data_IF_762002957165
#
_entry.id   IF_762002957165
#
_cell.length_a   1.000
_cell.length_b   1.000
_cell.length_c   1.000
_cell.angle_alpha   90.00
_cell.angle_beta   90.00
_cell.angle_gamma   90.00
#
_symmetry.space_group_name_H-M   'P 1'
#
loop_
_entity.id
_entity.type
_entity.pdbx_description
1 polymer ?
#
# COMPACT_ATOMS: atom_id res chain seq x y z
N UNK A 1 53.09 -24.32 -48.49
CA UNK A 1 54.79 -25.19 -48.81
C UNK A 1 54.78 -24.75 -50.58
N UNK A 2 55.67 -24.02 -51.18
CA UNK A 2 56.05 -24.20 -52.17
C UNK A 2 57.79 -23.90 -51.97
N UNK A 3 58.41 -25.47 -52.28
CA UNK A 3 59.60 -25.36 -52.53
C UNK A 3 60.50 -24.66 -53.71
N UNK A 4 60.74 -24.21 -53.82
CA UNK A 4 61.97 -23.14 -54.58
C UNK A 4 63.40 -24.67 -54.99
N UNK A 5 63.29 -24.96 -56.04
CA UNK A 5 64.24 -25.44 -56.52
C UNK A 5 65.41 -24.80 -57.19
N UNK A 6 66.31 -24.24 -56.39
CA UNK A 6 67.31 -23.87 -56.93
C UNK A 6 68.50 -25.16 -57.26
N UNK A 7 68.31 -25.12 -58.80
CA UNK A 7 69.27 -25.83 -59.85
C UNK A 7 70.22 -25.00 -60.23
N UNK A 8 71.46 -25.07 -59.14
CA UNK A 8 73.31 -24.40 -59.88
C UNK A 8 73.32 -25.01 -61.00
N UNK A 9 73.20 -23.92 -62.27
CA UNK A 9 73.65 -24.11 -63.65
C UNK A 9 74.99 -23.93 -63.57
N UNK A 10 75.93 -25.10 -63.97
CA UNK A 10 77.62 -24.52 -63.68
C UNK A 10 77.80 -23.65 -64.70
N UNK A 11 78.60 -22.74 -64.67
CA UNK A 11 78.83 -21.42 -64.81
C UNK A 11 79.77 -21.48 -66.44
N UNK A 12 80.23 -22.93 -66.71
CA UNK A 12 80.61 -23.03 -68.11
C UNK A 12 79.32 -23.32 -68.86
N UNK A 13 78.16 -23.47 -68.86
CA UNK A 13 76.88 -23.72 -69.25
C UNK A 13 76.17 -22.42 -69.59
N UNK A 14 76.46 -21.81 -68.62
CA UNK A 14 75.63 -20.38 -68.77
C UNK A 14 76.44 -19.64 -69.79
N UNK A 15 78.05 -19.57 -69.81
CA UNK A 15 78.85 -19.04 -70.73
C UNK A 15 78.46 -19.48 -72.12
N UNK A 16 78.30 -20.82 -72.33
CA UNK A 16 78.05 -21.10 -73.65
C UNK A 16 76.71 -20.18 -74.15
N UNK A 17 75.55 -20.75 -73.26
CA UNK A 17 74.62 -19.97 -73.50
C UNK A 17 73.90 -18.78 -74.13
N UNK A 18 75.30 -17.75 -73.04
CA UNK A 18 75.66 -16.45 -73.21
C UNK A 18 76.15 -16.14 -74.90
N UNK A 19 77.27 -16.67 -75.08
CA UNK A 19 77.87 -16.89 -76.43
C UNK A 19 77.36 -17.38 -77.57
N UNK A 20 75.92 -17.97 -77.49
CA UNK A 20 75.25 -18.65 -78.69
C UNK A 20 74.09 -18.13 -78.92
N UNK A 21 73.72 -17.35 -77.58
CA UNK A 21 71.94 -16.51 -77.70
C UNK A 21 72.27 -15.36 -76.62
N UNK A 22 73.26 -14.62 -77.60
CA UNK A 22 73.58 -13.27 -76.12
C UNK A 22 72.29 -12.21 -76.11
N UNK A 23 71.53 -11.93 -77.47
CA UNK A 23 70.25 -11.41 -77.59
C UNK A 23 69.60 -11.57 -76.01
N UNK A 24 68.87 -13.40 -75.99
CA UNK A 24 68.44 -13.66 -75.23
C UNK A 24 68.30 -13.51 -73.57
N UNK A 25 69.73 -14.04 -73.95
CA UNK A 25 70.16 -13.53 -72.46
C UNK A 25 70.46 -12.13 -71.92
N UNK A 26 70.39 -11.28 -72.67
CA UNK A 26 70.32 -9.99 -72.69
C UNK A 26 69.15 -9.32 -72.13
N UNK A 27 67.83 -9.98 -73.00
CA UNK A 27 66.36 -9.81 -72.56
C UNK A 27 66.08 -10.62 -71.45
N UNK A 28 66.35 -11.73 -70.73
CA UNK A 28 66.11 -12.39 -69.72
C UNK A 28 66.79 -11.28 -68.67
N UNK A 29 68.27 -10.71 -68.47
CA UNK A 29 68.85 -9.95 -68.02
C UNK A 29 68.16 -8.72 -67.74
N UNK A 30 67.40 -8.07 -68.48
CA UNK A 30 66.56 -6.87 -68.90
C UNK A 30 64.82 -6.71 -68.03
N UNK A 31 64.85 -8.31 -68.30
CA UNK A 31 63.05 -8.92 -67.74
C UNK A 31 63.33 -9.20 -66.25
N UNK A 32 64.35 -9.45 -65.64
CA UNK A 32 64.68 -9.50 -64.35
C UNK A 32 64.95 -8.26 -63.87
N UNK A 33 65.72 -7.28 -64.17
CA UNK A 33 66.10 -5.76 -63.43
C UNK A 33 64.70 -5.11 -63.68
N UNK A 34 64.16 -5.40 -64.77
CA UNK A 34 62.39 -4.61 -64.60
C UNK A 34 61.68 -5.31 -63.33
N UNK A 35 61.97 -6.16 -63.12
CA UNK A 35 60.59 -6.98 -62.49
C UNK A 35 61.44 -6.92 -61.49
N UNK A 36 62.59 -6.79 -60.64
CA UNK A 36 63.54 -6.17 -59.24
C UNK A 36 62.67 -4.68 -58.94
N UNK A 37 62.69 -3.72 -60.16
CA UNK A 37 62.56 -2.40 -59.90
C UNK A 37 61.16 -2.23 -59.93
N UNK A 38 60.49 -3.08 -60.42
CA UNK A 38 58.71 -3.38 -59.93
C UNK A 38 58.27 -3.49 -58.49
N UNK A 39 59.15 -4.27 -58.39
CA UNK A 39 59.10 -5.02 -56.83
C UNK A 39 59.68 -3.74 -56.04
N UNK A 40 60.57 -3.53 -55.65
CA UNK A 40 60.84 -2.31 -55.15
C UNK A 40 59.65 -1.14 -55.16
N UNK A 41 59.73 -0.61 -56.29
CA UNK A 41 58.86 0.49 -56.55
C UNK A 41 57.32 0.19 -55.59
N UNK A 42 56.75 -1.17 -55.97
CA UNK A 42 55.86 -1.79 -55.02
C UNK A 42 55.63 -1.83 -53.48
N UNK A 43 57.44 -2.24 -52.95
CA UNK A 43 56.91 -2.27 -51.92
C UNK A 43 57.64 -0.83 -51.16
N UNK A 44 58.58 -0.32 -51.63
CA UNK A 44 59.06 1.12 -50.87
C UNK A 44 58.32 2.22 -51.34
N UNK A 45 57.22 2.07 -52.23
CA UNK A 45 56.60 3.17 -52.59
C UNK A 45 54.83 2.87 -52.44
N UNK A 46 54.06 1.86 -52.76
CA UNK A 46 52.84 1.40 -53.04
C UNK A 46 52.19 1.49 -51.56
N UNK A 47 52.64 0.01 -51.43
CA UNK A 47 52.96 -0.62 -49.98
C UNK A 47 52.83 0.57 -48.62
N UNK A 48 53.45 1.02 -48.22
CA UNK A 48 53.68 1.77 -47.22
C UNK A 48 52.41 2.95 -47.21
N UNK A 49 53.09 3.89 -48.45
CA UNK A 49 51.83 5.30 -49.02
C UNK A 49 50.25 4.17 -48.54
N UNK A 50 50.04 3.24 -49.13
CA UNK A 50 48.59 2.79 -48.92
C UNK A 50 48.37 2.57 -47.61
N UNK A 51 49.33 1.72 -46.82
CA UNK A 51 49.06 1.56 -45.55
C UNK A 51 48.99 2.99 -44.44
N UNK A 52 49.67 3.92 -44.89
CA UNK A 52 49.65 5.49 -43.98
C UNK A 52 48.59 5.67 -44.51
N UNK A 53 47.70 5.98 -45.53
CA UNK A 53 46.91 6.48 -45.89
C UNK A 53 45.21 5.73 -45.21
N UNK A 54 45.37 4.30 -45.25
CA UNK A 54 44.02 3.04 -44.76
C UNK A 54 44.65 3.56 -43.42
N UNK A 55 45.51 3.94 -42.60
CA UNK A 55 45.66 3.90 -41.36
C UNK A 55 45.01 5.47 -41.44
N UNK A 56 45.20 6.68 -41.49
CA UNK A 56 44.95 7.52 -41.46
C UNK A 56 43.49 7.77 -41.68
N UNK A 57 42.85 7.18 -42.74
CA UNK A 57 41.21 6.97 -42.73
C UNK A 57 40.53 6.38 -41.94
N UNK A 58 41.27 5.27 -41.38
CA UNK A 58 40.80 4.12 -40.37
C UNK A 58 40.16 5.22 -39.05
N UNK A 59 41.67 5.54 -38.61
CA UNK A 59 41.51 6.36 -37.53
C UNK A 59 40.83 7.28 -37.13
N UNK A 60 40.78 8.28 -38.49
CA UNK A 60 39.80 9.61 -38.21
C UNK A 60 38.25 9.39 -38.39
N UNK A 61 37.59 7.97 -39.02
CA UNK A 61 36.93 7.46 -39.48
C UNK A 61 36.36 6.87 -37.71
N UNK A 62 37.15 6.09 -37.50
CA UNK A 62 36.99 5.83 -36.12
C UNK A 62 36.69 6.76 -34.93
N UNK A 63 37.78 7.51 -34.89
CA UNK A 63 37.32 8.73 -33.69
C UNK A 63 36.37 9.67 -33.86
N UNK A 64 36.03 10.17 -35.53
CA UNK A 64 35.06 10.55 -35.43
C UNK A 64 33.37 10.11 -35.73
N UNK A 65 33.29 8.66 -35.56
CA UNK A 65 31.90 7.94 -35.23
C UNK A 65 31.85 7.45 -33.79
N UNK A 66 33.17 7.36 -32.66
CA UNK A 66 33.44 7.05 -31.73
C UNK A 66 32.75 8.11 -30.64
N UNK A 67 32.78 9.21 -31.20
CA UNK A 67 33.15 10.84 -30.34
C UNK A 67 31.80 10.68 -30.63
N UNK A 68 31.08 11.06 -31.70
CA UNK A 68 29.39 11.52 -32.10
C UNK A 68 28.56 10.46 -31.26
N UNK A 69 28.72 9.25 -31.26
CA UNK A 69 28.00 8.59 -30.81
C UNK A 69 28.18 8.20 -29.09
N UNK A 70 29.63 8.36 -28.65
CA UNK A 70 29.80 8.72 -27.49
C UNK A 70 29.12 10.05 -26.42
N UNK A 71 29.29 11.06 -27.44
CA UNK A 71 28.66 12.28 -27.21
C UNK A 71 26.91 12.24 -26.87
N UNK A 72 26.01 11.53 -27.96
CA UNK A 72 24.95 11.35 -28.14
C UNK A 72 24.47 10.34 -27.15
N UNK A 73 25.52 9.54 -26.76
CA UNK A 73 24.81 8.70 -25.37
C UNK A 73 24.93 9.36 -24.40
N UNK A 74 26.45 10.05 -24.08
CA UNK A 74 26.40 10.97 -22.77
C UNK A 74 25.18 12.01 -22.74
N UNK A 75 24.78 12.31 -23.88
CA UNK A 75 24.02 13.47 -23.45
C UNK A 75 22.60 13.14 -23.22
N UNK A 76 22.29 11.59 -23.81
CA UNK A 76 21.01 11.04 -23.76
C UNK A 76 20.74 10.88 -22.30
N UNK A 77 21.58 10.02 -21.76
CA UNK A 77 22.03 9.75 -20.55
C UNK A 77 21.96 11.33 -19.39
N UNK A 78 22.35 11.97 -19.69
CA UNK A 78 22.22 13.27 -19.19
C UNK A 78 20.87 13.85 -19.07
N UNK A 79 20.27 14.17 -20.06
CA UNK A 79 18.84 14.28 -19.92
C UNK A 79 17.95 13.12 -19.10
N UNK A 80 18.07 11.62 -19.25
CA UNK A 80 17.31 10.84 -18.35
C UNK A 80 17.64 10.88 -16.98
N UNK A 81 19.27 11.34 -16.26
CA UNK A 81 19.48 11.35 -15.37
C UNK A 81 18.95 13.14 -14.56
N UNK A 82 18.85 14.08 -15.28
CA UNK A 82 17.86 15.20 -14.86
C UNK A 82 16.81 15.21 -14.89
N UNK A 83 16.07 13.97 -15.61
CA UNK A 83 14.65 13.88 -15.85
C UNK A 83 14.03 13.07 -14.58
N UNK A 84 15.14 11.81 -13.86
CA UNK A 84 15.10 11.58 -12.97
C UNK A 84 15.02 12.56 -11.49
N UNK A 85 16.04 12.89 -11.34
CA UNK A 85 16.38 13.93 -10.41
C UNK A 85 15.22 15.08 -10.04
N UNK A 86 14.64 15.10 -11.13
CA UNK A 86 13.04 16.30 -11.26
C UNK A 86 11.99 15.68 -10.61
N UNK A 87 12.02 14.18 -10.81
CA UNK A 87 11.21 13.07 -10.48
C UNK A 87 10.51 13.15 -8.86
N UNK A 88 12.45 13.02 -8.49
CA UNK A 88 12.86 12.81 -7.21
C UNK A 88 12.37 14.01 -6.17
N UNK A 89 12.41 14.99 -6.96
CA UNK A 89 12.44 16.12 -6.20
C UNK A 89 10.98 16.45 -5.74
N UNK A 90 10.12 16.47 -7.14
CA UNK A 90 9.18 16.17 -7.23
C UNK A 90 7.83 15.52 -5.84
N UNK A 91 8.73 14.09 -5.78
CA UNK A 91 7.92 12.97 -5.04
C UNK A 91 8.32 13.37 -3.55
N UNK A 92 9.58 14.20 -3.58
CA UNK A 92 10.27 14.83 -1.78
C UNK A 92 9.20 15.70 -1.64
N UNK A 93 8.51 16.50 -2.49
CA UNK A 93 7.85 17.73 -2.32
C UNK A 93 6.54 16.99 -1.87
N UNK A 94 5.89 15.98 -2.48
CA UNK A 94 4.67 15.64 -2.01
C UNK A 94 4.70 14.83 -1.22
N UNK A 95 5.51 14.31 -0.65
CA UNK A 95 5.77 13.18 0.45
C UNK A 95 6.04 14.60 1.85
N UNK A 96 6.68 15.80 1.83
CA UNK A 96 6.27 16.40 3.19
C UNK A 96 4.88 17.01 2.94
N UNK A 97 3.88 17.78 1.77
CA UNK A 97 2.88 17.93 1.81
C UNK A 97 2.01 16.82 3.02
N UNK A 98 2.38 16.16 2.08
CA UNK A 98 1.41 14.54 3.17
C UNK A 98 1.54 14.27 4.23
N UNK A 99 3.04 14.02 4.74
CA UNK A 99 3.51 14.69 6.47
C UNK A 99 3.01 15.62 7.28
N UNK A 100 2.53 16.96 6.64
CA UNK A 100 1.97 17.99 7.12
C UNK A 100 0.72 17.40 7.25
N UNK A 101 0.09 17.21 6.04
CA UNK A 101 -1.76 16.97 6.31
C UNK A 101 -1.42 16.25 7.73
N UNK A 102 -1.14 14.86 7.41
CA UNK A 102 -0.96 13.71 8.68
C UNK A 102 -1.10 14.78 9.81
N UNK A 103 0.25 15.26 9.67
CA UNK A 103 0.40 16.16 11.25
C UNK A 103 -0.82 16.78 11.64
N UNK A 104 -1.31 17.68 10.89
CA UNK A 104 -2.46 18.64 11.20
C UNK A 104 -3.42 17.58 11.69
N UNK A 105 -4.00 16.68 11.04
CA UNK A 105 -5.18 15.69 11.06
C UNK A 105 -5.22 14.97 12.48
N UNK A 106 -3.73 14.41 12.94
CA UNK A 106 -3.34 13.90 14.29
C UNK A 106 -3.84 14.99 15.45
N UNK A 107 -3.58 16.56 14.78
CA UNK A 107 -3.28 17.92 16.00
C UNK A 107 -4.80 17.84 15.71
N UNK A 108 -5.87 18.18 15.06
CA UNK A 108 -6.78 18.12 15.44
C UNK A 108 -8.25 16.99 16.11
N UNK A 109 -7.47 15.70 15.76
CA UNK A 109 -7.95 14.01 16.06
C UNK A 109 -7.57 14.60 18.11
N UNK A 110 -6.69 15.03 18.13
CA UNK A 110 -5.85 15.04 19.76
C UNK A 110 -7.09 16.01 20.27
N UNK A 111 -7.51 17.43 19.44
CA UNK A 111 -8.14 18.55 20.07
C UNK A 111 -9.78 18.05 20.29
N UNK A 112 -9.99 17.05 19.49
CA UNK A 112 -11.36 16.96 19.33
C UNK A 112 -11.59 15.29 20.59
N UNK A 113 -10.60 14.32 21.39
CA UNK A 113 -10.62 14.11 21.88
C UNK A 113 -10.30 14.33 23.33
N UNK A 114 -9.65 15.39 23.64
CA UNK A 114 -9.62 16.80 24.47
C UNK A 114 -11.12 17.24 24.80
N UNK A 115 -11.74 17.12 23.96
CA UNK A 115 -13.44 17.98 24.20
C UNK A 115 -14.04 16.97 24.49
N UNK A 116 -13.92 15.70 24.11
CA UNK A 116 -14.88 14.41 23.94
C UNK A 116 -14.79 14.20 25.49
N UNK A 117 -13.14 14.23 25.97
CA UNK A 117 -13.16 13.51 27.29
C UNK A 117 -13.69 14.73 28.55
N UNK A 118 -13.62 16.06 28.30
CA UNK A 118 -14.42 16.99 29.07
C UNK A 118 -15.41 16.82 29.17
N UNK A 119 -16.54 16.49 28.02
CA UNK A 119 -17.85 16.31 27.96
C UNK A 119 -18.25 15.31 29.09
N UNK A 120 -17.51 14.06 28.59
CA UNK A 120 -17.63 12.64 29.54
C UNK A 120 -17.63 13.21 31.49
N UNK A 121 -16.06 13.84 31.53
CA UNK A 121 -15.84 14.28 32.72
C UNK A 121 -17.40 14.81 33.12
N UNK A 122 -17.44 16.17 32.53
CA UNK A 122 -18.33 16.84 32.59
C UNK A 122 -19.80 16.24 33.06
N UNK A 123 -20.46 15.26 32.53
CA UNK A 123 -21.41 14.44 32.42
C UNK A 123 -21.51 13.65 33.35
N UNK A 124 -20.27 13.11 34.05
CA UNK A 124 -20.12 12.24 35.08
C UNK A 124 -20.08 13.02 36.32
N UNK A 125 -19.53 13.99 36.20
CA UNK A 125 -20.01 14.90 37.67
C UNK A 125 -21.35 15.04 37.89
N UNK A 126 -21.79 15.67 36.98
CA UNK A 126 -23.27 16.20 36.95
C UNK A 126 -24.47 15.17 37.18
N UNK A 127 -23.88 13.70 36.63
CA UNK A 127 -24.85 12.53 36.87
C UNK A 127 -24.69 12.23 38.04
N UNK A 128 -23.47 11.87 38.78
CA UNK A 128 -22.91 11.99 40.13
C UNK A 128 -23.98 12.83 41.43
N UNK A 129 -23.00 13.81 40.95
CA UNK A 129 -23.47 14.76 42.28
C UNK A 129 -24.77 14.91 42.26
N UNK A 130 -25.74 15.31 41.13
CA UNK A 130 -27.19 15.67 41.13
C UNK A 130 -28.27 14.22 41.80
N UNK A 131 -28.09 13.29 40.27
CA UNK A 131 -28.99 12.29 40.54
C UNK A 131 -28.61 11.15 41.58
N UNK A 132 -27.37 11.15 42.07
CA UNK A 132 -27.04 10.15 42.90
C UNK A 132 -27.39 10.96 44.76
N UNK A 133 -26.90 12.03 44.57
CA UNK A 133 -27.52 13.08 45.78
C UNK A 133 -29.14 13.32 45.77
N UNK A 134 -29.67 13.57 45.09
CA UNK A 134 -31.46 13.70 44.72
C UNK A 134 -31.70 12.72 45.03
N UNK A 135 -31.36 11.42 44.28
CA UNK A 135 -32.04 10.27 44.63
C UNK A 135 -31.77 9.59 45.73
N UNK A 136 -30.63 9.51 46.61
CA UNK A 136 -30.56 9.54 47.66
C UNK A 136 -31.60 9.99 48.67
N UNK A 137 -30.94 11.28 48.52
CA UNK A 137 -31.99 12.18 49.51
C UNK A 137 -33.65 11.93 49.55
N UNK A 138 -34.22 12.01 48.42
CA UNK A 138 -35.76 11.51 48.20
C UNK A 138 -35.67 10.37 48.73
N UNK A 139 -35.26 9.58 48.44
CA UNK A 139 -35.58 8.03 49.04
C UNK A 139 -34.97 8.03 50.35
N UNK A 140 -34.15 8.03 51.02
CA UNK A 140 -33.69 8.45 52.26
C UNK A 140 -35.21 9.05 52.98
N UNK A 141 -35.55 10.58 52.54
CA UNK A 141 -36.90 11.42 53.22
C UNK A 141 -37.95 10.34 53.05
N UNK A 142 -38.37 9.96 51.83
CA UNK A 142 -39.46 9.38 51.59
C UNK A 142 -39.49 7.56 52.73
N UNK A 143 -38.68 7.28 52.97
CA UNK A 143 -38.27 6.03 53.44
C UNK A 143 -38.46 6.12 54.97
N UNK A 144 -37.30 7.35 55.21
CA UNK A 144 -37.77 7.53 56.45
C UNK A 144 -39.41 8.19 57.37
N UNK A 145 -40.21 8.94 56.10
CA UNK A 145 -41.30 9.46 56.39
C UNK A 145 -42.03 8.31 56.92
N UNK A 146 -42.39 7.18 55.68
CA UNK A 146 -43.26 6.26 55.86
C UNK A 146 -42.76 5.50 56.69
N UNK A 147 -42.09 5.16 57.02
CA UNK A 147 -41.34 4.41 58.61
C UNK A 147 -41.49 5.11 59.96
N UNK A 148 -41.42 5.94 59.65
CA UNK A 148 -42.23 7.21 60.77
C UNK A 148 -43.67 7.44 61.26
N UNK A 149 -44.34 7.51 60.21
CA UNK A 149 -45.79 7.39 59.67
C UNK A 149 -46.24 6.29 59.94
N UNK A 150 -46.16 5.41 59.51
CA UNK A 150 -46.87 3.79 59.65
C UNK A 150 -46.35 3.63 61.33
N UNK A 151 -45.50 4.04 61.80
CA UNK A 151 -45.05 3.53 63.24
C UNK A 151 -45.35 4.40 64.26
N UNK A 152 -45.86 5.66 63.97
CA UNK A 152 -46.42 6.86 65.04
C UNK A 152 -47.36 7.51 64.73
N UNK A 153 -47.88 7.31 64.17
CA UNK A 153 -49.26 7.81 63.96
C UNK A 153 -50.10 6.49 63.89
N UNK A 154 -49.78 5.54 63.01
CA UNK A 154 -51.35 3.96 62.85
C UNK A 154 -50.82 3.56 64.82
N UNK A 155 -49.90 3.54 64.49
CA UNK A 155 -49.52 2.27 66.09
C UNK A 155 -49.56 2.54 66.90
N UNK A 156 -49.84 4.39 66.97
CA UNK A 156 -49.51 5.40 69.01
C UNK A 156 -51.06 5.37 68.54
N UNK A 157 -51.98 5.55 67.95
CA UNK A 157 -53.53 5.44 68.11
C UNK A 157 -54.10 3.70 68.76
N UNK A 158 -53.15 3.25 68.11
CA UNK A 158 -53.69 1.67 68.99
C UNK A 158 -52.85 0.87 70.17
N UNK A 159 -51.72 1.56 70.26
CA UNK A 159 -50.97 0.70 72.22
C UNK A 159 -50.27 2.04 72.63
N UNK A 160 -50.41 2.15 73.88
CA UNK A 160 -50.16 2.75 74.89
C UNK A 160 -48.81 2.14 75.37
N UNK A 161 -47.19 2.63 75.23
CA UNK A 161 -46.13 2.22 76.34
C UNK A 161 -45.37 1.83 76.86
N UNK A 162 -45.27 0.15 76.40
CA UNK A 162 -44.53 -0.92 76.83
C UNK A 162 -43.55 -2.00 75.24
N UNK A 163 -44.64 -2.07 73.88
CA UNK A 163 -44.45 -2.92 73.28
C UNK A 163 -43.57 -1.61 72.49
N UNK A 164 -43.04 -0.23 72.74
CA UNK A 164 -42.89 0.45 71.58
C UNK A 164 -41.37 0.80 71.53
N UNK A 165 -40.97 0.51 72.29
CA UNK A 165 -39.08 0.50 72.17
C UNK A 165 -38.37 -0.71 71.73
N UNK A 166 -38.79 -2.06 71.85
CA UNK A 166 -38.34 -3.28 70.70
C UNK A 166 -38.66 -3.35 69.79
N UNK A 167 -40.20 -2.58 69.35
CA UNK A 167 -40.63 -2.89 67.53
C UNK A 167 -40.16 -1.70 66.98
N UNK A 168 -39.65 -0.71 67.72
CA UNK A 168 -39.38 0.34 67.44
C UNK A 168 -37.62 -0.14 66.38
N UNK A 169 -37.21 -0.20 67.34
CA UNK A 169 -35.22 -1.27 67.40
C UNK A 169 -35.33 -2.14 65.47
N UNK A 170 -36.45 -2.74 65.92
CA UNK A 170 -36.13 -4.02 65.03
C UNK A 170 -36.43 -3.72 63.70
N UNK A 171 -38.02 -3.46 64.03
CA UNK A 171 -38.98 -2.54 62.49
C UNK A 171 -38.10 -1.40 61.80
N UNK A 172 -37.49 -0.60 62.52
CA UNK A 172 -36.50 0.58 61.79
C UNK A 172 -35.48 -0.09 61.14
N UNK A 173 -34.71 -0.95 61.91
CA UNK A 173 -33.33 -1.27 61.87
C UNK A 173 -33.93 -2.70 60.41
N UNK A 174 -34.53 -2.88 60.23
CA UNK A 174 -35.09 -4.22 58.97
C UNK A 174 -35.21 -3.03 58.32
N UNK A 175 -36.41 -2.13 58.60
CA UNK A 175 -37.21 -1.68 57.30
C UNK A 175 -35.84 -0.60 56.51
N UNK A 176 -35.12 0.16 57.35
CA UNK A 176 -33.93 0.81 56.86
C UNK A 176 -32.82 0.25 55.83
N UNK A 177 -32.71 -1.37 56.35
CA UNK A 177 -31.94 -1.69 56.10
C UNK A 177 -32.26 -2.50 54.26
N UNK A 178 -33.40 -2.82 54.28
CA UNK A 178 -34.34 -3.25 53.35
C UNK A 178 -34.26 -2.02 52.40
N UNK A 179 -34.82 -0.83 52.66
CA UNK A 179 -35.55 0.25 51.93
C UNK A 179 -33.76 0.76 51.42
N UNK A 180 -33.05 0.59 52.33
CA UNK A 180 -30.82 1.43 52.18
C UNK A 180 -30.84 0.17 50.87
N UNK A 181 -31.32 -1.01 51.15
CA UNK A 181 -30.37 -1.89 50.16
C UNK A 181 -30.80 -2.22 48.94
N UNK A 182 -32.19 -1.77 48.85
CA UNK A 182 -32.61 -1.81 47.65
C UNK A 182 -32.76 -0.76 46.48
N UNK A 183 -32.82 0.81 47.60
CA UNK A 183 -32.72 2.05 46.45
C UNK A 183 -31.29 1.78 45.99
N UNK A 184 -30.73 1.77 47.15
CA UNK A 184 -28.67 1.76 46.39
C UNK A 184 -28.44 0.60 45.43
N UNK A 185 -29.31 -0.88 45.18
CA UNK A 185 -29.17 -1.63 43.99
C UNK A 185 -29.51 -1.47 43.06
N UNK A 186 -31.32 -0.29 43.11
CA UNK A 186 -31.71 0.13 42.11
C UNK A 186 -31.28 1.27 41.08
N UNK A 187 -30.69 1.88 42.04
CA UNK A 187 -30.14 3.45 41.99
C UNK A 187 -29.02 3.06 41.39
N UNK A 188 -28.01 2.24 41.47
CA UNK A 188 -26.54 1.69 41.28
C UNK A 188 -26.68 1.06 39.70
N UNK A 189 -27.94 0.03 39.46
CA UNK A 189 -28.26 -0.55 38.10
C UNK A 189 -28.86 -0.06 37.43
N UNK A 190 -29.86 0.63 37.25
CA UNK A 190 -30.62 1.86 36.28
C UNK A 190 -29.56 2.54 36.22
N UNK A 191 -28.67 3.72 36.40
CA UNK A 191 -27.86 4.63 36.88
C UNK A 191 -26.11 4.02 36.09
N UNK A 192 -25.86 3.20 36.75
CA UNK A 192 -24.80 2.75 36.07
C UNK A 192 -24.16 1.46 35.01
N UNK A 193 -25.38 0.91 34.76
CA UNK A 193 -25.30 -0.30 34.16
C UNK A 193 -26.14 0.46 33.24
N UNK A 194 -27.24 1.02 32.74
CA UNK A 194 -28.06 1.35 31.82
C UNK A 194 -27.94 2.26 31.12
N UNK A 195 -27.53 3.09 31.78
CA UNK A 195 -26.71 4.41 31.22
C UNK A 195 -25.53 4.69 30.23
N UNK A 196 -24.54 3.82 30.91
CA UNK A 196 -23.56 3.74 30.63
C UNK A 196 -23.05 3.03 29.42
N UNK A 197 -23.72 1.70 29.30
CA UNK A 197 -24.19 0.70 28.14
C UNK A 197 -24.92 1.46 26.90
N UNK A 198 -26.40 2.17 27.16
CA UNK A 198 -26.52 2.90 26.34
C UNK A 198 -25.71 3.94 25.73
N UNK A 199 -24.93 4.70 26.46
CA UNK A 199 -24.41 6.07 26.24
C UNK A 199 -23.01 5.61 25.17
N UNK A 200 -22.25 4.43 25.97
CA UNK A 200 -21.02 4.03 25.49
C UNK A 200 -21.38 3.26 23.56
N UNK A 201 -22.46 2.67 23.88
CA UNK A 201 -23.29 1.84 22.25
C UNK A 201 -23.53 3.01 21.84
N UNK A 202 -24.83 4.29 21.80
CA UNK A 202 -24.85 4.84 21.25
C UNK A 202 -24.05 6.05 20.75
N UNK A 203 -22.80 6.12 21.79
CA UNK A 203 -21.96 7.45 21.57
C UNK A 203 -20.56 6.27 20.21
N UNK A 204 -20.51 5.25 20.63
CA UNK A 204 -19.78 4.61 19.96
C UNK A 204 -20.18 3.81 18.75
N UNK A 205 -21.39 3.42 18.61
CA UNK A 205 -21.54 3.27 17.21
C UNK A 205 -22.21 4.55 16.22
N UNK A 206 -23.43 5.27 17.04
CA UNK A 206 -23.23 6.54 16.19
C UNK A 206 -22.10 7.36 15.56
N UNK A 207 -21.01 7.60 16.27
CA UNK A 207 -19.73 8.04 16.15
C UNK A 207 -18.90 7.98 14.99
N UNK A 208 -19.06 6.03 15.01
CA UNK A 208 -17.82 5.34 14.46
C UNK A 208 -19.04 4.97 12.59
N UNK A 209 -20.22 4.91 12.93
CA UNK A 209 -20.60 5.07 11.53
C UNK A 209 -21.58 6.12 10.74
N UNK A 210 -21.35 7.38 11.25
CA UNK A 210 -20.95 8.70 11.17
C UNK A 210 -19.58 9.03 10.01
N UNK A 211 -18.56 8.33 11.14
CA UNK A 211 -17.10 9.29 10.73
C UNK A 211 -16.88 8.09 9.70
N UNK A 212 -17.30 6.81 9.67
CA UNK A 212 -16.91 5.54 8.80
C UNK A 212 -17.55 6.34 7.54
N UNK A 213 -18.79 6.43 6.89
CA UNK A 213 -20.18 6.56 6.42
C UNK A 213 -19.79 8.36 5.77
N UNK A 214 -19.45 8.94 6.66
CA UNK A 214 -19.36 10.31 6.07
C UNK A 214 -17.54 10.52 5.50
N UNK A 215 -16.81 9.61 6.05
CA UNK A 215 -15.29 9.85 5.12
C UNK A 215 -15.59 9.19 4.03
N UNK A 216 -16.12 7.82 4.02
CA UNK A 216 -16.38 6.66 3.07
C UNK A 216 -16.52 7.70 1.30
N UNK A 217 -17.85 8.14 1.79
CA UNK A 217 -18.48 8.66 0.53
C UNK A 217 -18.17 10.47 0.39
N UNK A 218 -16.90 11.00 1.03
CA UNK A 218 -16.26 12.04 0.65
C UNK A 218 -15.32 11.43 0.07
N UNK A 219 -14.01 10.66 0.55
CA UNK A 219 -13.45 9.42 -0.64
C UNK A 219 -14.09 9.33 -1.78
N UNK A 220 -14.86 9.14 -1.91
CA UNK A 220 -15.64 8.12 -3.41
C UNK A 220 -16.11 9.19 -3.86
N UNK A 221 -16.75 10.11 -3.69
CA UNK A 221 -16.69 11.44 -4.21
C UNK A 221 -15.49 12.54 -4.66
N UNK A 222 -14.57 12.83 -4.26
CA UNK A 222 -13.43 13.28 -4.26
C UNK A 222 -12.31 12.81 -5.00
N UNK A 223 -12.43 10.93 -5.06
CA UNK A 223 -11.88 10.55 -6.00
C UNK A 223 -12.69 9.98 -8.11
N UNK A 224 -14.17 10.74 -7.69
CA UNK A 224 -15.22 10.58 -8.94
C UNK A 224 -14.96 12.08 -9.95
N UNK A 225 -14.55 13.12 -8.84
CA UNK A 225 -14.67 14.18 -9.48
C UNK A 225 -13.11 15.26 -9.69
N UNK A 226 -11.90 14.88 -10.41
CA UNK A 226 -11.54 15.31 -11.15
C UNK A 226 -9.90 13.98 -12.11
N UNK A 227 -10.11 14.51 -13.33
CA UNK A 227 -9.41 14.30 -14.35
C UNK A 227 -9.54 12.20 -14.78
N UNK A 228 -10.39 11.69 -15.77
CA UNK A 228 -10.06 10.99 -16.92
C UNK A 228 -10.70 11.29 -18.03
N UNK A 229 -10.26 12.57 -18.66
CA UNK A 229 -9.80 12.24 -20.41
C UNK A 229 -9.31 11.19 -20.61
N UNK A 230 -9.89 10.15 -21.31
CA UNK A 230 -9.11 8.65 -21.65
C UNK A 230 -7.99 8.69 -21.65
N UNK A 231 -7.55 7.67 -21.04
CA UNK A 231 -6.74 6.85 -21.60
C UNK A 231 -6.50 5.19 -20.67
N UNK A 232 -7.22 4.30 -21.38
CA UNK A 232 -7.05 2.95 -21.07
C UNK A 232 -6.02 2.43 -20.58
N UNK A 233 -5.95 1.92 -19.34
CA UNK A 233 -5.20 0.60 -18.91
C UNK A 233 -6.45 -0.13 -17.98
N UNK A 234 -7.22 -0.78 -19.10
CA UNK A 234 -7.50 -2.71 -18.71
C UNK A 234 -6.28 -3.55 -18.45
N UNK A 235 -6.86 -3.73 -16.86
CA UNK A 235 -5.96 -5.22 -17.06
C UNK A 235 -7.32 -5.96 -17.30
N UNK A 236 -6.85 -6.50 -18.28
CA UNK A 236 -7.72 -8.00 -19.49
C UNK A 236 -7.88 -8.87 -18.65
N UNK A 237 -9.11 -8.94 -17.78
CA UNK A 237 -9.54 -10.87 -17.35
C UNK A 237 -10.93 -10.29 -17.24
N UNK A 238 -11.00 -10.55 -18.20
CA UNK A 238 -12.58 -11.19 -18.60
C UNK A 238 -12.46 -12.83 -18.98
N UNK A 239 -13.13 -13.79 -18.27
CA UNK A 239 -14.90 -13.69 -18.77
C UNK A 239 -15.16 -15.00 -17.40
N UNK A 240 -16.15 -13.91 -16.73
CA UNK A 240 -17.68 -14.52 -16.69
C UNK A 240 -18.33 -13.66 -15.29
N UNK A 241 -17.74 -12.25 -15.26
CA UNK A 241 -18.65 -11.08 -14.21
C UNK A 241 -20.11 -11.05 -13.97
N UNK A 242 -20.03 -12.43 -13.21
CA UNK A 242 -21.22 -12.53 -12.61
C UNK A 242 -21.46 -12.69 -10.76
N UNK A 243 -21.34 -11.77 -10.27
CA UNK A 243 -21.32 -11.44 -8.77
C UNK A 243 -22.63 -12.21 -8.53
N UNK A 244 -23.03 -13.21 -7.42
CA UNK A 244 -23.76 -14.02 -6.64
C UNK A 244 -24.08 -14.13 -5.51
N UNK A 245 -25.10 -14.31 -4.76
CA UNK A 245 -25.07 -14.46 -3.22
C UNK A 245 -24.80 -15.94 -3.06
N UNK A 246 -24.25 -16.11 -2.06
CA UNK A 246 -24.52 -17.45 -1.42
C UNK A 246 -25.48 -18.15 -1.54
N UNK A 247 -27.04 -17.83 -1.78
CA UNK A 247 -27.64 -18.32 -1.92
C UNK A 247 -28.09 -19.08 -3.79
N UNK A 248 -27.93 -17.97 -4.39
CA UNK A 248 -27.48 -18.19 -5.70
C UNK A 248 -26.61 -19.16 -6.33
N UNK A 249 -25.64 -19.09 -5.41
CA UNK A 249 -24.14 -20.30 -5.84
C UNK A 249 -24.96 -21.35 -5.32
N UNK A 250 -24.99 -21.95 -3.95
CA UNK A 250 -25.51 -23.18 -3.73
C UNK A 250 -26.65 -23.85 -5.02
N UNK A 251 -27.97 -22.53 -5.65
CA UNK A 251 -28.85 -22.84 -6.37
C UNK A 251 -28.46 -23.74 -7.72
N UNK A 252 -26.97 -23.82 -7.93
CA UNK A 252 -26.05 -24.12 -9.20
C UNK A 252 -25.75 -25.66 -9.37
N UNK A 253 -26.08 -26.19 -8.22
CA UNK A 253 -25.81 -27.83 -7.60
C UNK A 253 -24.44 -27.60 -8.23
N UNK A 254 -23.37 -27.25 -8.33
CA UNK A 254 -21.88 -27.79 -8.91
C UNK A 254 -21.61 -28.96 -7.74
N UNK A 255 -21.10 -30.35 -8.07
CA UNK A 255 -21.00 -31.31 -8.09
C UNK A 255 -19.30 -30.94 -6.66
N UNK A 256 -18.97 -30.30 -6.74
CA UNK A 256 -17.65 -30.14 -6.15
C UNK A 256 -17.73 -29.45 -5.00
N UNK A 257 -18.77 -28.68 -4.45
CA UNK A 257 -19.05 -27.85 -3.79
C UNK A 257 -19.64 -28.05 -2.56
N UNK A 258 -19.70 -27.91 -1.62
CA UNK A 258 -20.22 -26.94 -0.22
C UNK A 258 -21.91 -27.63 -0.23
N UNK A 259 -22.53 -27.67 0.21
CA UNK A 259 -23.98 -27.62 -0.05
C UNK A 259 -24.74 -26.98 1.24
N UNK A 260 -23.95 -26.50 1.76
CA UNK A 260 -24.28 -25.55 2.71
C UNK A 260 -23.65 -24.29 2.63
N UNK A 261 -24.68 -23.02 2.71
CA UNK A 261 -23.99 -21.73 3.04
C UNK A 261 -22.78 -21.20 3.99
N UNK A 262 -22.68 -22.27 4.66
CA UNK A 262 -21.66 -21.68 5.93
C UNK A 262 -20.03 -22.14 5.14
N UNK A 263 -20.46 -23.74 4.63
CA UNK A 263 -19.24 -24.07 3.71
C UNK A 263 -19.01 -24.03 2.36
N UNK A 264 -19.98 -23.16 1.88
CA UNK A 264 -19.31 -22.15 0.59
C UNK A 264 -18.57 -20.92 1.21
N UNK A 265 -19.35 -20.59 2.18
CA UNK A 265 -18.62 -19.05 2.71
C UNK A 265 -17.14 -19.57 3.12
N UNK A 266 -16.89 -20.50 4.14
CA UNK A 266 -15.45 -21.01 4.37
C UNK A 266 -14.41 -21.11 3.01
N UNK A 267 -15.06 -21.50 2.24
CA UNK A 267 -14.37 -22.01 0.54
C UNK A 267 -14.12 -20.76 0.07
N UNK A 268 -15.09 -20.05 0.09
CA UNK A 268 -14.72 -18.18 -0.64
C UNK A 268 -13.95 -17.91 0.30
N UNK A 269 -13.65 -17.79 2.01
CA UNK A 269 -12.65 -17.32 2.51
C UNK A 269 -11.45 -18.06 1.78
N UNK A 270 -11.40 -18.99 2.12
CA UNK A 270 -10.35 -19.96 2.14
C UNK A 270 -9.39 -20.05 0.15
N UNK A 271 -10.16 -19.87 -0.44
CA UNK A 271 -9.50 -19.45 -2.09
C UNK A 271 -9.77 -17.92 -2.32
N UNK A 272 -9.98 -16.96 -1.36
CA UNK A 272 -9.55 -15.80 -1.68
C UNK A 272 -10.86 -15.09 -2.63
N UNK A 273 -12.01 -15.58 -2.71
CA UNK A 273 -12.93 -14.83 -3.54
C UNK A 273 -13.15 -13.65 -3.65
N UNK A 274 -13.45 -12.35 -4.43
CA UNK A 274 -13.68 -11.41 -4.72
C UNK A 274 -15.19 -11.11 -4.09
N UNK A 275 -15.38 -10.23 -3.10
CA UNK A 275 -16.65 -10.07 -2.38
C UNK A 275 -16.68 -8.87 -2.64
N UNK A 276 -18.26 -8.12 -2.40
CA UNK A 276 -19.04 -7.18 -3.14
C UNK A 276 -20.10 -7.09 -1.22
N UNK A 277 -20.39 -5.91 -1.02
CA UNK A 277 -21.97 -5.94 -0.22
C UNK A 277 -22.75 -4.72 -1.14
N UNK A 278 -23.75 -5.37 -1.15
CA UNK A 278 -24.50 -4.40 -2.45
C UNK A 278 -26.11 -4.65 -1.59
N UNK A 279 -26.94 -3.32 -0.94
CA UNK A 279 -28.41 -3.49 -1.04
C UNK A 279 -28.19 -4.30 0.39
N UNK A 280 -27.51 -4.22 1.38
CA UNK A 280 -27.57 -5.03 2.59
C UNK A 280 -27.20 -6.70 2.23
N UNK A 281 -26.82 -7.36 0.73
CA UNK A 281 -26.56 -8.53 0.48
C UNK A 281 -25.07 -8.46 0.28
N UNK A 282 -24.64 -9.76 0.81
CA UNK A 282 -22.79 -10.28 0.31
C UNK A 282 -23.17 -10.59 -0.72
N UNK A 283 -22.30 -10.56 -2.10
CA UNK A 283 -21.74 -10.72 -3.24
C UNK A 283 -20.68 -11.64 -2.97
N UNK A 284 -20.15 -12.70 -3.97
CA UNK A 284 -19.06 -13.07 -4.34
C UNK A 284 -19.20 -13.29 -5.39
N UNK A 285 -17.90 -13.40 -6.10
CA UNK A 285 -17.47 -13.49 -7.82
C UNK A 285 -16.78 -14.75 -7.53
N UNK A 286 -17.34 -15.87 -8.44
CA UNK A 286 -16.41 -17.10 -8.43
C UNK A 286 -15.82 -16.89 -9.50
N UNK A 287 -14.15 -17.47 -9.15
CA UNK A 287 -13.01 -17.83 -9.93
C UNK A 287 -13.12 -19.06 -10.40
N UNK A 288 -12.56 -18.93 -11.63
CA UNK A 288 -12.55 -20.56 -12.39
C UNK A 288 -12.06 -21.62 -12.23
#
# INVERSE_FOLDING_TARGET
>A
MSKVLSFSISDRYLDKLRSLYPELTENLAAKQFLTDQLDADLDDNLDPNLDDKLKILIEKSLEDRLDAKLDDRLNAMGKSIKDLANKLSQWASAFDNQLKDIGQEIKDKSITLDHQIKAIEARLDESLDKNLDDSLDESLDSSLYESYSEIFIDRLDENSDDSLDNELDDTLDDSLDESLDSSLYESYSEIFIDRLDENSDDSLDNELDDTLDDSLDKSLDDATIDKKHGQSIEPAIEPDDKWLTLQEILSQRRKDWPKSKEGLRKKAIREGWPQRIRENRKEYQIPK
#
